data_IF_020655530481
#
_entry.id   IF_020655530481
#
_cell.length_a   1.000
_cell.length_b   1.000
_cell.length_c   1.000
_cell.angle_alpha   90.00
_cell.angle_beta   90.00
_cell.angle_gamma   90.00
#
_symmetry.space_group_name_H-M   'P 1'
#
loop_
_entity.id
_entity.type
_entity.pdbx_description
1 polymer ?
#
# COMPACT_ATOMS: atom_id res chain seq x y z
N UNK A 1 67.43 -24.97 -0.41
CA UNK A 1 66.70 -24.17 -1.61
C UNK A 1 65.06 -25.19 -1.18
N UNK A 2 64.10 -24.09 -1.49
CA UNK A 2 63.29 -24.69 -1.63
C UNK A 2 62.16 -25.71 -1.74
N UNK A 3 60.95 -26.04 -1.10
CA UNK A 3 59.49 -26.72 -1.26
C UNK A 3 58.78 -25.52 -0.91
N UNK A 4 57.54 -24.59 -1.02
CA UNK A 4 57.03 -24.43 -0.15
C UNK A 4 55.36 -25.54 -0.74
N UNK A 5 54.51 -26.04 0.33
CA UNK A 5 53.48 -26.56 -0.57
C UNK A 5 52.26 -25.84 0.48
N UNK A 6 51.53 -24.34 0.23
CA UNK A 6 50.07 -24.20 0.31
C UNK A 6 48.74 -25.33 0.02
N UNK A 7 48.66 -25.24 1.39
CA UNK A 7 47.58 -26.04 1.69
C UNK A 7 46.22 -25.23 1.79
N UNK A 8 45.91 -25.53 0.68
CA UNK A 8 44.16 -24.78 -0.12
C UNK A 8 42.93 -25.07 0.88
N UNK A 9 42.88 -24.17 1.73
CA UNK A 9 41.68 -24.56 2.29
C UNK A 9 40.14 -23.65 1.62
N UNK A 10 39.25 -25.00 1.66
CA UNK A 10 37.93 -24.51 0.91
C UNK A 10 37.26 -23.50 1.22
N UNK A 11 37.34 -22.07 1.17
CA UNK A 11 36.31 -20.99 1.01
C UNK A 11 35.08 -21.55 1.41
N UNK A 12 33.95 -22.50 2.02
CA UNK A 12 32.62 -22.23 1.99
C UNK A 12 31.80 -21.44 1.32
N UNK A 13 31.57 -20.99 0.42
CA UNK A 13 30.57 -19.85 -0.14
C UNK A 13 29.19 -19.85 0.73
N UNK A 14 28.94 -19.72 1.73
CA UNK A 14 27.59 -19.52 2.03
C UNK A 14 26.78 -18.39 1.52
N UNK A 15 26.63 -19.43 0.16
CA UNK A 15 25.26 -18.40 -0.39
C UNK A 15 24.14 -18.66 0.10
N UNK A 16 24.23 -17.92 1.26
CA UNK A 16 22.69 -17.56 1.90
C UNK A 16 22.20 -15.74 1.33
N UNK A 17 21.45 -16.56 0.08
CA UNK A 17 21.21 -15.41 -1.13
C UNK A 17 19.64 -15.84 -0.56
N UNK A 18 19.59 -15.58 0.44
CA UNK A 18 17.99 -15.45 1.43
C UNK A 18 17.34 -14.21 0.94
N UNK A 19 17.75 -13.49 0.24
CA UNK A 19 16.98 -12.45 0.14
C UNK A 19 16.70 -12.00 -1.43
N UNK A 20 15.13 -12.95 -1.86
CA UNK A 20 14.39 -12.95 -2.95
C UNK A 20 13.79 -11.39 -2.52
N UNK A 21 13.23 -10.78 -4.01
CA UNK A 21 12.52 -9.50 -3.63
C UNK A 21 11.31 -9.79 -3.45
N UNK A 22 11.46 -8.64 -2.12
CA UNK A 22 10.29 -8.30 -1.35
C UNK A 22 9.10 -7.87 -1.79
N UNK A 23 7.96 -8.75 -1.69
CA UNK A 23 6.85 -7.82 -2.11
C UNK A 23 6.01 -7.67 -1.19
N UNK A 24 4.98 -7.04 -0.71
CA UNK A 24 4.12 -6.78 0.39
C UNK A 24 2.63 -6.40 -0.86
N UNK A 25 1.69 -6.63 -0.20
CA UNK A 25 0.08 -6.55 -0.76
C UNK A 25 -0.60 -6.28 0.18
N UNK A 26 -1.26 -5.01 0.62
CA UNK A 26 -2.15 -4.62 1.59
C UNK A 26 -3.46 -4.75 1.07
N UNK A 27 -4.63 -6.05 1.47
CA UNK A 27 -5.53 -6.40 0.58
C UNK A 27 -7.06 -5.55 1.56
N UNK A 28 -7.51 -4.93 1.00
CA UNK A 28 -8.82 -4.13 1.71
C UNK A 28 -9.83 -4.99 1.26
N UNK A 29 -10.79 -5.07 2.35
CA UNK A 29 -12.10 -5.63 2.35
C UNK A 29 -13.19 -4.47 2.54
N UNK A 30 -14.70 -4.62 2.32
CA UNK A 30 -15.57 -5.03 3.16
C UNK A 30 -16.21 -5.52 3.69
N UNK A 31 -16.10 -6.12 5.14
CA UNK A 31 -15.95 -6.71 5.77
C UNK A 31 -15.33 -7.20 6.70
N UNK A 32 -15.00 -7.95 7.10
CA UNK A 32 -14.09 -9.32 7.66
C UNK A 32 -12.81 -9.86 6.54
N UNK A 33 -11.27 -9.85 6.68
CA UNK A 33 -10.84 -10.85 6.30
C UNK A 33 -9.54 -11.43 6.95
N UNK A 34 -9.15 -12.77 6.41
CA UNK A 34 -8.02 -13.49 6.62
C UNK A 34 -7.64 -14.32 5.74
N UNK A 35 -6.10 -14.11 6.15
CA UNK A 35 -4.99 -14.94 5.15
C UNK A 35 -4.93 -15.92 5.17
N UNK A 36 -4.97 -16.97 4.84
CA UNK A 36 -3.70 -18.24 5.04
C UNK A 36 -2.39 -18.54 4.49
N UNK A 37 -1.51 -18.06 5.30
CA UNK A 37 -0.47 -18.17 4.79
C UNK A 37 0.66 -19.17 4.03
N UNK A 38 -0.63 -20.36 4.77
CA UNK A 38 0.31 -21.69 4.06
C UNK A 38 -0.69 -22.27 2.35
N UNK A 39 -1.40 -21.66 1.93
CA UNK A 39 -1.69 -21.74 0.25
C UNK A 39 -2.18 -20.39 -0.44
N UNK A 40 -1.53 -19.50 0.23
CA UNK A 40 -1.92 -18.03 -0.55
C UNK A 40 -3.82 -17.34 -0.59
N UNK A 41 -4.29 -18.48 -0.07
CA UNK A 41 -5.75 -17.93 0.06
C UNK A 41 -6.18 -17.08 0.91
N UNK A 42 -7.08 -15.86 0.33
CA UNK A 42 -7.09 -14.67 0.90
C UNK A 42 -8.92 -15.34 1.31
N UNK A 43 -9.45 -15.39 2.68
CA UNK A 43 -11.06 -15.20 2.71
C UNK A 43 -11.61 -13.72 3.30
N UNK A 44 -12.55 -13.66 2.79
CA UNK A 44 -13.55 -12.67 2.39
C UNK A 44 -14.90 -13.09 2.76
N UNK A 45 -15.07 -12.24 4.39
CA UNK A 45 -16.68 -12.42 4.82
C UNK A 45 -16.99 -10.72 4.67
N UNK A 46 -18.17 -11.08 4.12
CA UNK A 46 -18.44 -9.78 3.79
C UNK A 46 -19.64 -9.18 5.34
N UNK A 47 -19.42 -8.06 5.03
CA UNK A 47 -19.88 -7.28 6.46
C UNK A 47 -20.04 -6.12 6.09
N UNK A 48 -20.13 -4.76 7.09
CA UNK A 48 -20.65 -3.63 6.89
C UNK A 48 -19.26 -3.05 7.45
N UNK A 49 -18.40 -3.82 8.15
CA UNK A 49 -16.99 -3.42 8.72
C UNK A 49 -16.22 -2.91 7.49
N UNK A 50 -14.82 -2.59 7.70
CA UNK A 50 -13.83 -2.38 7.28
C UNK A 50 -12.20 -3.18 8.02
N UNK A 51 -12.15 -3.93 6.63
CA UNK A 51 -10.82 -4.94 7.60
C UNK A 51 -9.53 -4.44 6.24
N UNK A 52 -8.55 -4.77 6.62
CA UNK A 52 -7.14 -4.84 5.85
C UNK A 52 -6.43 -5.80 6.33
N UNK A 53 -5.65 -6.48 5.78
CA UNK A 53 -4.33 -7.46 5.91
C UNK A 53 -3.34 -7.32 5.29
N UNK A 54 -2.21 -7.14 5.68
CA UNK A 54 -0.94 -7.20 4.78
C UNK A 54 -0.45 -8.83 4.18
N UNK A 55 0.11 -9.03 3.60
CA UNK A 55 0.44 -10.06 3.34
C UNK A 55 2.11 -9.54 2.27
N UNK A 56 2.93 -10.58 2.78
CA UNK A 56 4.77 -10.58 2.64
C UNK A 56 4.33 -11.58 1.74
N UNK A 57 4.64 -11.22 0.36
CA UNK A 57 5.56 -12.23 -0.52
C UNK A 57 6.65 -12.19 -0.80
N UNK A 58 7.54 -13.26 -0.79
CA UNK A 58 8.89 -13.45 -1.05
C UNK A 58 9.11 -14.24 -2.36
N UNK A 59 10.47 -14.00 -2.94
CA UNK A 59 10.96 -14.82 -4.37
C UNK A 59 10.77 -13.99 -5.56
N UNK A 60 11.57 -13.99 -6.47
CA UNK A 60 11.57 -13.41 -7.68
C UNK A 60 10.49 -14.25 -8.93
N UNK A 61 9.73 -14.99 -8.31
CA UNK A 61 8.24 -15.57 -9.59
C UNK A 61 7.21 -14.58 -9.34
N UNK A 62 6.60 -14.59 -10.07
CA UNK A 62 5.08 -14.70 -10.29
C UNK A 62 4.15 -15.07 -8.85
N UNK A 63 2.65 -14.46 -8.15
CA UNK A 63 2.68 -15.40 -7.11
C UNK A 63 1.01 -15.45 -6.85
N UNK A 64 0.56 -16.53 -7.29
CA UNK A 64 -0.95 -16.63 -7.41
C UNK A 64 -1.85 -16.15 -6.01
N UNK A 65 -2.75 -15.45 -6.14
CA UNK A 65 -3.27 -15.17 -4.17
C UNK A 65 -4.97 -15.48 -5.08
N UNK A 66 -5.86 -16.49 -4.32
CA UNK A 66 -7.12 -16.65 -4.32
C UNK A 66 -7.89 -15.90 -3.66
N UNK A 67 -8.74 -15.65 -3.53
CA UNK A 67 -9.46 -14.79 -2.49
C UNK A 67 -11.16 -15.52 -2.94
N UNK A 68 -11.48 -15.70 -1.76
CA UNK A 68 -12.45 -16.64 -1.95
C UNK A 68 -13.30 -15.92 -0.79
N UNK A 69 -15.19 -15.70 -1.28
CA UNK A 69 -16.24 -14.87 -1.20
C UNK A 69 -17.17 -16.14 -0.10
N UNK A 70 -18.03 -15.21 1.33
CA UNK A 70 -18.94 -16.01 2.18
C UNK A 70 -19.45 -16.76 1.02
N UNK A 71 -20.23 -16.02 -0.48
CA UNK A 71 -21.03 -16.57 -1.04
C UNK A 71 -20.82 -17.63 -2.25
N UNK A 72 -19.47 -18.01 -2.10
CA UNK A 72 -18.61 -19.34 -2.74
C UNK A 72 -18.11 -18.86 -4.08
N UNK A 73 -17.94 -17.35 -4.19
CA UNK A 73 -17.12 -17.21 -5.95
C UNK A 73 -15.84 -17.04 -5.13
N UNK A 74 -14.62 -17.47 -6.28
CA UNK A 74 -13.14 -17.47 -6.15
C UNK A 74 -12.96 -16.55 -7.30
N UNK A 75 -11.94 -15.88 -7.06
CA UNK A 75 -11.04 -15.03 -7.82
C UNK A 75 -9.94 -14.72 -7.88
N UNK A 76 -8.83 -14.87 -8.52
CA UNK A 76 -7.72 -15.20 -8.93
C UNK A 76 -6.88 -14.03 -9.26
N UNK A 77 -5.42 -13.55 -8.76
CA UNK A 77 -5.06 -12.84 -8.61
C UNK A 77 -3.71 -12.73 -8.79
N UNK A 78 -2.97 -12.31 -9.60
CA UNK A 78 -1.71 -12.58 -10.39
C UNK A 78 -0.90 -11.58 -9.66
N UNK A 79 -0.01 -11.56 -8.36
CA UNK A 79 0.80 -10.73 -8.05
C UNK A 79 2.32 -10.55 -8.81
N UNK A 80 2.58 -9.63 -9.90
CA UNK A 80 3.62 -9.82 -10.27
C UNK A 80 5.10 -10.25 -9.79
N UNK A 81 6.41 -10.54 -10.58
CA UNK A 81 7.07 -10.70 -9.77
C UNK A 81 8.57 -9.70 -9.26
N UNK A 82 8.02 -8.63 -9.78
CA UNK A 82 8.49 -7.30 -9.23
C UNK A 82 8.20 -7.06 -7.47
N UNK A 83 9.35 -6.32 -7.41
CA UNK A 83 9.08 -6.00 -6.11
C UNK A 83 8.44 -4.64 -5.70
N UNK A 84 8.11 -4.76 -4.32
CA UNK A 84 7.19 -3.16 -4.41
C UNK A 84 5.90 -3.74 -3.35
N UNK A 85 5.18 -2.73 -3.07
CA UNK A 85 4.40 -2.95 -2.50
C UNK A 85 3.00 -2.43 -3.05
N UNK A 86 1.87 -3.13 -2.99
CA UNK A 86 0.81 -3.11 -3.79
C UNK A 86 -0.46 -3.00 -3.26
N UNK A 87 -1.72 -2.57 -3.39
CA UNK A 87 -3.03 -2.89 -3.33
C UNK A 87 -3.58 -3.60 -3.82
N UNK A 88 -4.89 -4.30 -2.99
CA UNK A 88 -5.71 -5.22 -3.67
C UNK A 88 -7.03 -5.29 -3.29
N UNK A 89 -7.63 -4.41 -3.42
CA UNK A 89 -8.99 -4.10 -3.91
C UNK A 89 -9.96 -5.38 -4.21
N UNK A 90 -10.95 -5.63 -2.95
CA UNK A 90 -11.76 -7.09 -2.94
C UNK A 90 -13.18 -6.21 -2.74
N UNK A 91 -13.22 -4.65 -2.44
CA UNK A 91 -13.90 -3.66 -2.13
C UNK A 91 -14.90 -3.88 -3.14
N UNK A 92 -16.35 -3.52 -3.41
CA UNK A 92 -17.04 -3.38 -4.12
C UNK A 92 -16.84 -1.49 -4.84
N UNK A 93 -16.63 -1.26 -3.62
CA UNK A 93 -16.44 0.43 -4.44
C UNK A 93 -14.70 0.86 -4.52
N UNK A 94 -14.59 1.93 -5.35
CA UNK A 94 -12.98 2.03 -5.55
C UNK A 94 -12.44 3.12 -4.40
N UNK A 95 -11.30 2.75 -4.26
CA UNK A 95 -10.41 3.68 -3.47
C UNK A 95 -9.50 4.28 -3.93
N UNK A 96 -9.34 5.37 -3.93
CA UNK A 96 -8.44 6.24 -4.46
C UNK A 96 -7.41 6.58 -3.34
N UNK A 97 -6.33 7.24 -3.51
CA UNK A 97 -5.17 7.50 -2.86
C UNK A 97 -3.92 8.04 -3.33
N UNK A 98 -3.05 9.12 -2.30
CA UNK A 98 -2.09 9.33 -2.43
C UNK A 98 -0.56 9.14 -1.73
N UNK A 99 0.31 10.03 -2.27
CA UNK A 99 1.23 9.76 -1.27
C UNK A 99 1.49 11.28 -0.73
N UNK A 100 1.79 11.00 0.71
CA UNK A 100 1.88 12.24 1.62
C UNK A 100 2.81 12.53 1.88
N UNK A 101 3.57 13.89 1.96
CA UNK A 101 4.57 14.39 1.88
C UNK A 101 4.88 14.24 3.83
N UNK A 102 6.12 13.35 4.53
CA UNK A 102 6.08 13.29 5.58
C UNK A 102 7.25 14.81 6.16
N UNK A 103 5.57 15.74 7.33
CA UNK A 103 5.96 16.18 8.17
C UNK A 103 4.43 17.35 7.77
N UNK A 104 3.54 17.54 7.05
CA UNK A 104 2.90 17.93 6.75
C UNK A 104 1.37 18.02 7.06
N UNK A 105 1.13 17.13 8.14
CA UNK A 105 -0.73 16.70 8.05
C UNK A 105 -0.60 16.41 9.49
N UNK A 106 0.34 16.59 10.14
CA UNK A 106 -0.05 16.51 11.94
C UNK A 106 0.78 17.86 12.59
N UNK A 107 1.27 18.99 11.78
CA UNK A 107 1.52 20.45 12.84
C UNK A 107 0.81 20.94 12.59
N UNK A 108 -0.09 20.64 13.98
CA UNK A 108 -1.31 21.37 14.72
C UNK A 108 -0.99 22.62 14.29
N UNK A 109 -1.71 23.92 13.95
CA UNK A 109 -1.28 25.55 13.61
C UNK A 109 -1.20 26.02 12.70
N UNK A 110 -0.63 25.66 11.70
CA UNK A 110 -0.47 26.11 10.15
C UNK A 110 -2.01 26.70 9.82
N UNK A 111 -2.06 28.02 9.80
CA UNK A 111 -2.88 28.74 9.03
C UNK A 111 -3.25 28.09 7.64
N UNK A 112 -4.11 27.78 7.14
CA UNK A 112 -4.08 27.40 5.73
C UNK A 112 -4.69 28.36 5.33
N UNK A 113 -4.22 29.35 4.41
CA UNK A 113 -5.17 30.21 3.57
C UNK A 113 -6.23 29.56 2.83
N UNK A 114 -7.15 30.64 2.54
CA UNK A 114 -8.47 30.08 1.52
C UNK A 114 -7.78 29.73 0.43
N UNK A 115 -7.19 30.36 -0.72
CA UNK A 115 -6.58 29.67 -1.54
C UNK A 115 -5.53 28.32 -1.62
N UNK A 116 -5.23 28.03 -0.50
CA UNK A 116 -4.84 26.73 0.00
C UNK A 116 -5.70 25.64 -0.03
N UNK A 117 -6.78 25.77 0.48
CA UNK A 117 -7.71 25.16 0.77
C UNK A 117 -8.59 25.03 -0.29
N UNK A 118 -8.82 25.81 -1.26
CA UNK A 118 -9.50 26.09 -2.68
C UNK A 118 -8.67 24.99 -3.30
N UNK A 119 -7.46 24.80 -3.14
CA UNK A 119 -5.85 23.80 -4.13
C UNK A 119 -6.45 22.52 -3.68
N UNK A 120 -6.90 22.57 -2.02
CA UNK A 120 -6.96 21.00 -1.48
C UNK A 120 -8.21 20.73 -2.13
N UNK A 121 -9.62 21.28 -2.50
CA UNK A 121 -10.36 20.95 -2.63
C UNK A 121 -10.40 20.57 -3.90
N UNK A 122 -9.75 21.13 -4.83
CA UNK A 122 -10.12 21.05 -6.39
C UNK A 122 -8.97 19.34 -6.46
N UNK A 123 -7.82 19.78 -5.95
CA UNK A 123 -7.46 18.50 -6.21
C UNK A 123 -7.77 16.94 -5.67
N UNK A 124 -8.59 17.50 -4.29
CA UNK A 124 -9.27 16.22 -3.99
C UNK A 124 -10.49 15.43 -4.75
N UNK A 125 -11.05 16.79 -5.41
CA UNK A 125 -12.32 16.11 -6.85
C UNK A 125 -11.79 15.51 -7.91
N UNK A 126 -10.30 15.97 -8.39
CA UNK A 126 -9.85 15.38 -9.64
C UNK A 126 -9.13 14.12 -9.28
N UNK A 127 -9.24 13.61 -7.83
CA UNK A 127 -8.54 12.48 -7.46
C UNK A 127 -10.00 11.34 -7.56
N UNK A 128 -10.70 12.09 -6.84
CA UNK A 128 -12.51 10.85 -7.07
C UNK A 128 -13.22 10.95 -8.44
N UNK A 129 -12.41 11.62 -9.54
CA UNK A 129 -12.66 11.70 -10.38
C UNK A 129 -11.92 10.70 -11.49
N UNK A 130 -10.48 10.09 -10.64
CA UNK A 130 -9.85 9.63 -11.86
C UNK A 130 -8.47 10.62 -12.55
N UNK A 131 -9.15 11.80 -12.27
CA UNK A 131 -8.61 12.64 -13.18
C UNK A 131 -6.99 13.20 -12.36
N UNK A 132 -5.79 13.03 -12.77
CA UNK A 132 -4.42 13.02 -12.74
C UNK A 132 -3.72 11.36 -11.95
N UNK A 133 -4.28 10.71 -11.87
CA UNK A 133 -3.82 9.53 -11.75
C UNK A 133 -2.92 9.16 -12.61
N UNK A 134 -1.73 8.85 -11.84
CA UNK A 134 -0.52 8.33 -12.81
C UNK A 134 0.46 7.63 -11.18
N UNK A 135 1.72 6.86 -12.11
CA UNK A 135 2.56 6.72 -10.83
C UNK A 135 3.55 7.58 -10.57
N UNK A 136 3.42 8.47 -11.93
CA UNK A 136 4.56 10.26 -11.87
C UNK A 136 3.85 10.74 -10.69
N UNK A 137 2.63 11.07 -10.56
CA UNK A 137 1.68 12.08 -9.52
C UNK A 137 1.86 11.62 -7.97
N UNK A 138 2.14 10.02 -8.10
CA UNK A 138 1.65 9.32 -6.72
C UNK A 138 0.23 9.19 -6.57
N UNK A 139 -0.92 9.48 -7.57
CA UNK A 139 -2.00 9.27 -6.97
C UNK A 139 -2.66 7.98 -7.29
N UNK A 140 -3.36 7.61 -7.08
CA UNK A 140 -3.91 5.75 -7.34
C UNK A 140 -5.41 5.89 -7.23
N UNK A 141 -5.93 5.53 -8.03
CA UNK A 141 -7.01 4.63 -8.18
C UNK A 141 -7.14 3.25 -8.12
N UNK A 142 -8.12 2.64 -7.37
CA UNK A 142 -7.69 1.28 -7.01
C UNK A 142 -9.46 0.68 -6.77
N UNK A 143 -9.64 0.17 -8.67
CA UNK A 143 -11.08 -0.31 -8.70
C UNK A 143 -11.44 -1.36 -7.93
N UNK A 144 -12.51 -2.22 -7.86
CA UNK A 144 -13.07 -3.23 -7.15
C UNK A 144 -12.17 -4.67 -8.01
N UNK A 145 -11.40 -5.29 -7.60
CA UNK A 145 -11.01 -6.66 -7.29
C UNK A 145 -9.91 -6.34 -8.27
N UNK A 146 -9.09 -5.10 -8.33
CA UNK A 146 -7.64 -4.75 -8.78
C UNK A 146 -6.86 -4.85 -7.83
N UNK A 147 -5.43 -5.56 -8.66
CA UNK A 147 -4.16 -5.18 -7.70
C UNK A 147 -3.55 -3.66 -8.90
N UNK A 148 -3.23 -2.87 -7.93
CA UNK A 148 -2.26 -1.78 -8.38
C UNK A 148 -1.24 -1.89 -7.51
N UNK A 149 0.03 -1.37 -8.19
CA UNK A 149 1.58 -1.69 -7.57
C UNK A 149 1.68 0.10 -7.48
N UNK A 150 1.68 0.28 -5.74
CA UNK A 150 2.08 1.79 -5.45
C UNK A 150 3.49 2.45 -5.47
N UNK A 151 4.54 1.46 -5.20
CA UNK A 151 5.45 1.85 -4.94
C UNK A 151 6.63 0.67 -5.17
N UNK A 152 7.48 0.96 -5.39
CA UNK A 152 8.99 -0.22 -5.58
C UNK A 152 9.75 -0.31 -4.17
N UNK A 153 9.43 0.20 -3.14
CA UNK A 153 9.36 0.57 -1.80
C UNK A 153 8.75 -0.43 -0.80
N UNK A 154 9.01 -1.85 -0.88
CA UNK A 154 8.41 -2.57 0.09
C UNK A 154 8.48 -1.84 1.64
N UNK A 155 9.32 -1.02 2.15
CA UNK A 155 9.00 -0.10 3.05
C UNK A 155 8.58 0.56 3.24
N UNK A 156 7.68 0.94 2.56
CA UNK A 156 6.66 2.43 2.40
C UNK A 156 5.91 1.84 3.69
N UNK A 157 4.68 2.78 3.69
CA UNK A 157 3.59 2.49 4.66
C UNK A 157 1.82 3.39 3.60
N UNK A 158 1.49 2.25 3.65
CA UNK A 158 -0.06 2.23 3.29
C UNK A 158 -0.70 2.63 4.45
N UNK A 159 -1.63 3.25 4.28
CA UNK A 159 -3.14 3.23 5.13
C UNK A 159 -4.54 3.21 4.60
N UNK A 160 -5.08 2.50 4.54
CA UNK A 160 -5.72 1.95 3.81
C UNK A 160 -7.14 3.38 4.39
N UNK A 161 -8.47 3.09 3.72
CA UNK A 161 -9.84 3.58 4.17
C UNK A 161 -9.87 3.75 5.73
N UNK A 162 -10.56 4.97 6.29
CA UNK A 162 -11.01 4.87 7.42
C UNK A 162 -9.91 4.72 8.82
N UNK A 163 -8.40 4.60 8.24
CA UNK A 163 -7.01 4.33 9.45
C UNK A 163 -6.42 5.65 9.07
N UNK A 164 -6.71 6.32 10.46
CA UNK A 164 -5.60 7.51 10.38
C UNK A 164 -3.97 7.27 10.27
N UNK A 165 -3.28 8.25 10.07
CA UNK A 165 -1.84 8.10 9.90
C UNK A 165 -1.29 8.37 11.88
N UNK A 166 -0.71 7.75 12.46
CA UNK A 166 -0.59 7.95 13.40
C UNK A 166 -0.01 9.39 13.98
N UNK A 167 -0.49 10.40 14.73
CA UNK A 167 0.06 11.40 14.94
C UNK A 167 1.49 11.10 15.71
N UNK A 168 1.83 10.55 16.42
CA UNK A 168 3.38 10.34 16.85
C UNK A 168 4.31 10.51 15.61
N UNK A 169 4.24 10.25 14.38
CA UNK A 169 4.71 10.11 13.22
C UNK A 169 5.31 8.68 13.15
N UNK A 170 5.02 8.01 11.68
CA UNK A 170 5.52 6.47 11.43
C UNK A 170 7.57 6.50 11.77
N UNK A 171 7.53 5.39 12.33
CA UNK A 171 8.79 4.90 12.12
C UNK A 171 9.36 4.79 10.72
N UNK A 172 10.66 5.54 10.53
CA UNK A 172 11.53 5.37 8.99
C UNK A 172 11.32 4.09 9.36
N UNK A 173 11.21 3.36 7.64
CA UNK A 173 11.71 1.60 7.97
C UNK A 173 13.15 1.66 7.83
N UNK A 174 13.71 -0.03 8.46
CA UNK A 174 14.57 -0.47 8.53
C UNK A 174 15.80 -0.55 7.71
N UNK A 175 15.07 -0.07 6.76
CA UNK A 175 16.44 -0.32 5.28
C UNK A 175 16.70 1.26 4.94
N UNK A 176 16.57 1.48 5.48
CA UNK A 176 17.71 3.02 5.77
C UNK A 176 17.01 4.04 4.51
N UNK A 177 16.26 3.50 3.75
CA UNK A 177 14.63 4.51 2.92
C UNK A 177 14.48 5.79 3.29
N UNK A 178 14.15 6.61 2.23
CA UNK A 178 12.71 7.82 2.70
C UNK A 178 11.83 7.09 3.35
N UNK A 179 11.20 7.75 4.63
CA UNK A 179 9.56 7.03 5.06
C UNK A 179 8.94 7.67 3.90
N UNK A 180 8.63 6.75 3.06
CA UNK A 180 7.10 7.19 2.10
C UNK A 180 5.74 6.50 2.51
N UNK A 181 4.91 7.36 2.67
CA UNK A 181 3.55 7.39 3.66
C UNK A 181 2.82 7.11 2.01
N UNK A 182 1.58 6.32 2.28
CA UNK A 182 0.46 6.48 1.58
C UNK A 182 -1.03 6.74 2.02
N UNK A 183 -1.65 7.75 1.83
CA UNK A 183 -3.07 7.53 2.24
C UNK A 183 -3.88 6.88 1.19
N UNK A 184 -4.86 5.81 1.64
CA UNK A 184 -6.05 5.82 0.79
C UNK A 184 -7.88 6.12 1.39
N UNK A 185 -8.43 6.42 0.60
CA UNK A 185 -9.69 6.86 0.91
C UNK A 185 -10.75 6.37 0.13
N UNK A 186 -11.82 6.02 0.82
CA UNK A 186 -13.14 5.74 -0.70
C UNK A 186 -13.48 7.06 -0.93
N UNK A 187 -13.96 6.87 -1.98
CA UNK A 187 -14.73 8.15 -2.65
C UNK A 187 -15.74 8.76 -1.46
N UNK A 188 -16.14 7.72 -1.11
CA UNK A 188 -17.35 8.83 0.09
C UNK A 188 -16.48 9.50 1.24
N UNK A 189 -15.42 8.81 1.53
CA UNK A 189 -14.28 9.91 2.81
C UNK A 189 -14.01 10.98 1.87
N UNK A 190 -13.62 10.89 0.45
CA UNK A 190 -12.77 12.45 0.10
C UNK A 190 -14.18 13.29 -0.11
N UNK A 191 -15.33 12.84 -0.12
CA UNK A 191 -15.99 13.47 -0.53
C UNK A 191 -16.84 14.02 1.04
N UNK A 192 -17.05 13.24 1.97
CA UNK A 192 -17.33 13.93 3.26
C UNK A 192 -16.02 15.42 3.35
N UNK A 193 -14.78 14.70 2.86
CA UNK A 193 -13.56 15.60 3.73
C UNK A 193 -14.45 16.71 2.44
N UNK A 194 -14.14 17.17 1.46
CA UNK A 194 -14.41 18.16 0.73
C UNK A 194 -16.03 18.99 1.05
N UNK A 195 -16.79 18.24 1.50
CA UNK A 195 -17.95 18.86 2.23
C UNK A 195 -17.40 19.79 3.77
N UNK A 196 -16.39 18.95 4.40
CA UNK A 196 -16.02 19.92 5.55
C UNK A 196 -14.79 20.39 5.04
N UNK A 197 -14.14 20.60 4.38
CA UNK A 197 -13.43 21.57 3.86
C UNK A 197 -13.95 23.00 3.74
N UNK A 198 -14.78 22.53 2.63
CA UNK A 198 -16.42 23.95 2.03
C UNK A 198 -16.59 24.94 3.03
N UNK A 199 -17.52 23.70 4.20
CA UNK A 199 -17.43 24.70 5.32
C UNK A 199 -16.41 25.51 5.82
N UNK A 200 -15.59 25.39 5.77
CA UNK A 200 -14.50 26.15 6.18
C UNK A 200 -14.00 27.30 5.26
N UNK A 201 -14.30 27.29 4.13
CA UNK A 201 -13.85 28.35 3.09
C UNK A 201 -15.27 29.54 3.10
N UNK A 202 -16.21 29.40 3.82
CA UNK A 202 -16.91 30.35 3.63
C UNK A 202 -16.85 31.39 4.84
#
# INVERSE_FOLDING_TARGET
MKKTLFGLLPLALLAACGGGAEKKVLVMVKGSVSVAKTDNTITVKEGTGYSEEEIELKGNKPTTLTAKTSDGKSTTIDVPAEPGYYILSLRSDTVVGSFQQSGTESAGGQVISQESLKQKIDSLDQLTKGANVSAANHNYLVAPNQLVKVTDNAGARIFGPFRRIPAAGVEPPANGKPLEIYKFSTNNEVRETIEKLKKMTQ
#
